data_IF_663283617051
#
_entry.id   IF_663283617051
#
_cell.length_a   1.000
_cell.length_b   1.000
_cell.length_c   1.000
_cell.angle_alpha   90.00
_cell.angle_beta   90.00
_cell.angle_gamma   90.00
#
_symmetry.space_group_name_H-M   'P 1'
#
loop_
_entity.id
_entity.type
_entity.pdbx_description
1 polymer ?
#
# COMPACT_ATOMS: atom_id res chain seq x y z
N UNK A 1 1.46 14.31 27.57
CA UNK A 1 0.10 15.14 27.88
C UNK A 1 -1.07 14.61 26.98
N UNK A 2 -1.44 13.35 26.25
CA UNK A 2 -2.29 13.56 25.17
C UNK A 2 -3.84 13.83 25.01
N UNK A 3 -3.69 15.13 24.41
CA UNK A 3 -5.47 15.51 24.06
C UNK A 3 -5.63 14.47 23.02
N UNK A 4 -6.33 13.66 24.01
CA UNK A 4 -7.55 12.61 22.63
C UNK A 4 -8.26 13.91 21.84
N UNK A 5 -8.37 13.86 21.02
CA UNK A 5 -9.05 14.70 19.44
C UNK A 5 -10.46 13.47 19.97
N UNK A 6 -11.04 13.93 21.05
CA UNK A 6 -12.87 13.84 21.10
C UNK A 6 -13.40 13.17 19.24
N UNK A 7 -13.21 12.32 18.41
CA UNK A 7 -14.10 12.29 17.16
C UNK A 7 -13.59 11.51 16.76
N UNK A 8 -12.08 11.22 16.26
CA UNK A 8 -10.63 10.04 15.72
C UNK A 8 -11.35 8.94 16.33
N UNK A 9 -12.27 7.82 14.87
CA UNK A 9 -12.61 6.79 15.48
C UNK A 9 -12.96 6.25 14.23
N UNK A 10 -11.59 5.47 13.85
CA UNK A 10 -11.88 4.22 12.65
C UNK A 10 -12.41 3.14 13.21
N UNK A 11 -13.51 2.18 12.52
CA UNK A 11 -14.39 1.30 13.28
C UNK A 11 -14.50 0.41 11.92
N UNK A 12 -13.65 -0.53 11.53
CA UNK A 12 -13.74 -1.48 10.35
C UNK A 12 -14.31 -2.08 10.02
N UNK A 13 -15.31 -2.58 8.73
CA UNK A 13 -16.06 -2.90 8.37
C UNK A 13 -16.30 -3.07 6.72
N UNK A 14 -16.71 -3.82 6.20
CA UNK A 14 -17.05 -4.25 4.75
C UNK A 14 -17.14 -2.99 3.92
N UNK A 15 -16.01 -2.56 2.87
CA UNK A 15 -16.93 -1.42 2.47
C UNK A 15 -16.67 -2.03 0.62
N UNK A 16 -16.81 -2.98 0.37
CA UNK A 16 -17.22 -3.39 -1.21
C UNK A 16 -18.12 -2.38 -2.02
N UNK A 17 -19.13 -2.00 -1.09
CA UNK A 17 -20.43 -1.62 -1.51
C UNK A 17 -20.10 -0.11 -1.57
N UNK A 18 -18.84 0.43 -0.83
CA UNK A 18 -18.95 2.12 -0.63
C UNK A 18 -18.51 2.60 -1.35
N UNK A 19 -18.85 4.21 -1.67
CA UNK A 19 -18.87 4.80 -2.48
C UNK A 19 -17.13 5.45 -2.24
N UNK A 20 -16.63 5.87 -3.39
CA UNK A 20 -15.08 6.45 -3.01
C UNK A 20 -15.05 7.85 -2.07
N UNK A 21 -16.06 8.92 -1.76
CA UNK A 21 -16.12 9.18 -0.76
C UNK A 21 -16.25 8.85 0.89
N UNK A 22 -16.85 7.53 0.78
CA UNK A 22 -16.68 6.80 2.06
C UNK A 22 -15.75 5.98 2.25
N UNK A 23 -14.93 5.91 0.93
CA UNK A 23 -13.37 4.64 1.43
C UNK A 23 -12.17 6.02 1.55
N UNK A 24 -12.85 7.65 1.33
CA UNK A 24 -11.80 8.37 1.59
C UNK A 24 -11.91 9.16 2.48
N UNK A 25 -13.10 8.81 3.35
CA UNK A 25 -13.64 9.22 5.12
C UNK A 25 -12.95 7.71 5.73
N UNK A 26 -13.29 6.58 5.77
CA UNK A 26 -12.49 5.61 6.40
C UNK A 26 -11.05 5.90 6.41
N UNK A 27 -10.59 5.99 5.29
CA UNK A 27 -8.90 6.22 4.95
C UNK A 27 -8.70 7.56 6.04
N UNK A 28 -9.13 8.91 6.52
CA UNK A 28 -8.63 10.02 6.91
C UNK A 28 -9.35 9.53 8.50
N UNK A 29 -10.36 8.60 8.92
CA UNK A 29 -10.54 8.85 10.25
C UNK A 29 -9.81 7.26 10.70
N UNK A 30 -9.09 6.43 9.85
CA UNK A 30 -7.81 5.58 10.08
C UNK A 30 -6.72 5.98 10.55
N UNK A 31 -6.66 7.12 9.70
CA UNK A 31 -5.10 7.59 9.62
C UNK A 31 -5.27 9.05 10.91
N UNK A 32 -6.45 9.32 11.16
CA UNK A 32 -6.99 9.96 12.81
C UNK A 32 -7.01 9.07 13.55
N UNK A 33 -6.80 8.02 13.88
CA UNK A 33 -7.09 7.31 14.53
C UNK A 33 -5.32 6.18 15.27
N UNK A 34 -4.67 6.60 14.06
CA UNK A 34 -3.57 5.57 14.20
C UNK A 34 -2.27 6.58 14.00
N UNK A 35 -2.46 7.67 13.43
CA UNK A 35 -1.10 8.66 13.50
C UNK A 35 -1.41 9.89 14.21
N UNK A 36 -0.22 10.33 14.42
CA UNK A 36 -0.42 11.86 15.05
C UNK A 36 -0.01 12.98 13.89
N UNK A 37 -0.88 13.58 13.95
CA UNK A 37 -0.44 14.56 12.77
C UNK A 37 -0.41 16.05 13.56
N UNK A 38 0.67 16.93 12.69
CA UNK A 38 1.34 18.03 13.20
C UNK A 38 0.72 19.37 12.22
N UNK A 39 -0.08 19.99 12.53
CA UNK A 39 -0.15 20.95 11.27
C UNK A 39 -1.84 20.76 10.86
N UNK A 40 -1.78 21.33 9.63
CA UNK A 40 -3.42 21.09 9.19
C UNK A 40 -3.51 19.60 8.93
N UNK A 41 -4.67 19.83 8.91
CA UNK A 41 -5.49 18.28 8.42
C UNK A 41 -5.00 17.62 7.24
N UNK A 42 -5.14 16.25 7.35
CA UNK A 42 -4.78 15.66 6.42
C UNK A 42 -6.05 15.43 5.36
N UNK A 43 -5.51 15.81 4.10
CA UNK A 43 -6.21 15.60 2.68
C UNK A 43 -5.85 14.56 1.53
N UNK A 44 -7.13 13.79 0.95
CA UNK A 44 -6.65 12.75 -0.01
C UNK A 44 -5.99 13.45 -1.29
N UNK A 45 -5.04 12.92 -1.54
CA UNK A 45 -4.52 13.44 -3.13
C UNK A 45 -5.13 12.13 -4.11
N UNK A 46 -5.43 10.72 -3.38
CA UNK A 46 -5.79 9.94 -4.53
C UNK A 46 -6.82 8.80 -3.89
N UNK A 47 -7.97 8.62 -4.19
CA UNK A 47 -8.55 7.61 -3.97
C UNK A 47 -8.67 6.49 -5.24
N UNK A 48 -8.69 5.04 -5.18
CA UNK A 48 -8.65 4.50 -6.60
C UNK A 48 -8.91 2.90 -6.07
N UNK A 49 -9.71 2.01 -7.00
CA UNK A 49 -9.96 0.86 -6.46
C UNK A 49 -8.11 0.31 -7.73
N UNK A 50 -7.56 -0.50 -6.91
CA UNK A 50 -6.23 -1.03 -7.93
C UNK A 50 -6.84 -2.86 -8.14
N UNK A 51 -5.86 -2.63 -9.54
CA UNK A 51 -6.23 -3.82 -9.87
C UNK A 51 -4.60 -4.53 -9.78
N UNK A 52 -5.20 -6.25 -9.55
CA UNK A 52 -4.16 -7.65 -9.36
C UNK A 52 -3.01 -6.97 -9.91
N UNK A 53 -2.85 -6.70 -11.06
CA UNK A 53 -1.57 -5.95 -11.81
C UNK A 53 -0.89 -4.84 -11.53
N UNK A 54 -1.95 -4.31 -11.08
CA UNK A 54 -0.97 -2.93 -10.50
C UNK A 54 -0.78 -3.11 -9.06
N UNK A 55 -1.09 -4.10 -8.25
CA UNK A 55 -0.91 -4.65 -6.89
C UNK A 55 0.34 -5.25 -7.09
N UNK A 56 0.54 -6.17 -8.02
CA UNK A 56 1.79 -6.78 -8.02
C UNK A 56 3.28 -6.26 -8.63
N UNK A 57 2.65 -4.86 -9.30
CA UNK A 57 3.74 -3.84 -10.21
C UNK A 57 4.40 -3.03 -8.99
N UNK A 58 3.64 -2.87 -7.88
CA UNK A 58 3.67 -1.72 -6.98
C UNK A 58 4.38 -2.73 -5.76
N UNK A 59 3.80 -4.19 -5.14
CA UNK A 59 4.12 -4.59 -4.03
C UNK A 59 4.89 -5.94 -3.98
N UNK A 60 4.91 -6.29 -5.15
CA UNK A 60 5.85 -8.00 -5.42
C UNK A 60 5.03 -8.45 -5.35
N UNK A 61 4.01 -9.03 -4.57
CA UNK A 61 2.99 -10.03 -4.52
C UNK A 61 2.99 -11.17 -5.07
N UNK A 62 2.38 -12.45 -4.93
CA UNK A 62 2.04 -13.49 -5.74
C UNK A 62 0.47 -12.95 -6.70
N UNK A 63 0.31 -13.69 -6.99
CA UNK A 63 -1.67 -12.80 -7.98
C UNK A 63 -2.17 -13.97 -7.10
N UNK A 64 -2.15 -14.71 -6.47
CA UNK A 64 -3.70 -15.62 -5.32
C UNK A 64 -3.41 -14.57 -4.44
N UNK A 65 -2.91 -13.74 -4.09
CA UNK A 65 -3.32 -12.63 -2.77
C UNK A 65 -4.84 -11.42 -3.65
N UNK A 66 -4.54 -11.30 -5.02
CA UNK A 66 -5.43 -10.78 -5.47
C UNK A 66 -6.84 -11.03 -6.33
N UNK A 67 -6.67 -11.98 -6.44
CA UNK A 67 -8.14 -12.70 -7.02
C UNK A 67 -9.25 -12.84 -6.56
N UNK A 68 -9.32 -12.63 -5.59
CA UNK A 68 -10.63 -12.52 -4.76
C UNK A 68 -11.00 -11.35 -3.74
N UNK A 69 -9.78 -10.36 -3.91
CA UNK A 69 -10.14 -9.10 -2.94
C UNK A 69 -10.13 -7.74 -4.33
N UNK A 70 -11.24 -6.96 -3.32
CA UNK A 70 -11.33 -5.99 -3.92
C UNK A 70 -10.30 -5.36 -3.38
N UNK A 71 -9.50 -4.59 -3.31
CA UNK A 71 -8.20 -3.23 -3.14
C UNK A 71 -8.74 -2.50 -3.77
N UNK A 72 -8.57 -1.33 -2.31
CA UNK A 72 -8.61 0.54 -2.93
C UNK A 72 -7.29 0.82 -2.56
N UNK A 73 -6.56 1.94 -3.08
CA UNK A 73 -5.14 2.72 -2.86
C UNK A 73 -5.99 3.77 -2.69
N UNK A 74 -5.52 4.44 -1.35
CA UNK A 74 -6.00 5.64 -0.84
C UNK A 74 -4.55 6.48 -0.52
N UNK A 75 -4.49 7.84 -0.96
CA UNK A 75 -3.06 7.69 -0.78
C UNK A 75 -3.46 9.51 0.04
N UNK A 76 -2.95 10.13 1.26
CA UNK A 76 -2.63 11.08 2.33
C UNK A 76 -1.61 11.60 1.68
N UNK A 77 -2.19 13.23 2.38
CA UNK A 77 -0.82 14.10 2.42
C UNK A 77 -1.42 14.82 3.65
N UNK A 78 -0.10 15.03 4.19
CA UNK A 78 0.00 15.83 5.96
C UNK A 78 1.11 15.48 6.47
N UNK A 79 1.35 16.58 7.63
CA UNK A 79 2.48 16.02 8.59
C UNK A 79 2.76 15.37 9.48
N UNK A 80 2.24 13.71 9.27
CA UNK A 80 2.41 12.76 10.06
C UNK A 80 3.77 12.61 11.21
N UNK A 81 3.69 12.22 12.61
CA UNK A 81 5.13 12.32 13.14
C UNK A 81 5.13 11.17 14.11
N UNK A 82 4.52 10.53 14.18
CA UNK A 82 4.23 9.08 15.21
C UNK A 82 3.07 8.31 14.63
N UNK A 83 3.73 7.30 14.19
CA UNK A 83 2.96 6.02 13.62
C UNK A 83 2.78 4.88 14.81
N UNK A 84 1.12 5.27 15.74
CA UNK A 84 1.44 4.10 16.71
C UNK A 84 0.67 2.59 16.48
N UNK A 85 1.25 2.53 15.25
CA UNK A 85 0.89 0.47 14.38
C UNK A 85 1.53 0.01 14.98
N UNK A 86 1.17 -0.94 16.20
CA UNK A 86 2.31 -2.03 16.72
C UNK A 86 2.25 -3.07 16.18
N UNK A 87 2.57 -3.14 14.49
CA UNK A 87 2.99 -4.30 13.84
C UNK A 87 2.66 -3.87 12.52
N UNK A 88 3.97 -4.27 11.70
CA UNK A 88 3.74 -4.71 10.38
C UNK A 88 4.28 -3.35 9.11
N UNK A 89 4.74 -2.34 9.29
CA UNK A 89 4.75 -0.99 8.61
C UNK A 89 5.99 -0.32 8.56
N UNK A 90 6.87 -0.41 7.35
CA UNK A 90 7.95 0.44 6.93
C UNK A 90 7.91 1.58 6.93
N UNK A 91 7.24 2.27 7.57
CA UNK A 91 6.67 3.82 7.79
C UNK A 91 7.52 4.94 8.60
N UNK A 92 8.34 5.82 7.74
CA UNK A 92 9.75 6.55 8.39
C UNK A 92 8.76 6.95 9.99
N UNK A 93 9.97 7.81 10.79
CA UNK A 93 9.24 7.88 12.14
C UNK A 93 8.11 9.63 11.66
N UNK A 94 8.54 10.23 10.85
CA UNK A 94 7.56 11.34 9.66
C UNK A 94 7.41 10.95 8.50
N UNK A 95 6.53 11.20 7.78
CA UNK A 95 5.80 10.97 6.58
C UNK A 95 4.83 13.04 6.08
N UNK A 96 5.23 12.77 4.92
CA UNK A 96 3.93 13.85 4.21
C UNK A 96 3.21 13.06 3.57
N UNK A 97 3.55 11.63 2.96
CA UNK A 97 2.67 11.08 2.32
C UNK A 97 2.38 9.84 2.89
N UNK A 98 1.14 9.60 3.11
CA UNK A 98 0.62 7.82 3.66
C UNK A 98 -0.11 7.10 2.85
N UNK A 99 0.02 6.38 2.30
CA UNK A 99 -0.45 5.18 1.35
C UNK A 99 -1.07 4.05 2.25
N UNK A 100 -2.36 3.88 1.75
CA UNK A 100 -3.04 2.92 2.78
C UNK A 100 -3.85 1.94 1.40
N UNK A 101 -3.65 0.75 1.84
CA UNK A 101 -3.91 -0.32 0.89
C UNK A 101 -5.19 -1.00 1.57
N UNK A 102 -6.46 -0.43 1.38
CA UNK A 102 -7.38 -1.37 1.79
C UNK A 102 -8.00 -2.37 1.24
N UNK A 103 -7.97 -3.88 2.15
CA UNK A 103 -9.31 -4.90 1.42
C UNK A 103 -10.88 -4.27 1.93
N UNK A 104 -11.02 -4.00 0.60
CA UNK A 104 -12.77 -3.44 0.86
C UNK A 104 -13.32 -4.62 1.36
N UNK A 105 -13.13 -6.11 1.54
CA UNK A 105 -13.95 -6.98 2.45
C UNK A 105 -13.80 -6.65 3.75
N UNK A 106 -12.61 -6.41 4.02
CA UNK A 106 -11.99 -6.39 5.31
C UNK A 106 -12.49 -4.67 6.14
N UNK A 107 -12.33 -4.47 5.34
CA UNK A 107 -12.73 -2.62 5.66
C UNK A 107 -11.43 -1.84 6.75
N UNK A 108 -10.07 -2.52 6.22
CA UNK A 108 -9.12 -2.15 6.96
C UNK A 108 -7.86 -2.47 6.07
N UNK A 109 -7.44 -1.07 6.04
CA UNK A 109 -5.54 -1.19 5.15
C UNK A 109 -5.34 -2.31 5.70
N UNK A 110 -4.57 -2.89 4.42
CA UNK A 110 -4.19 -4.59 4.66
C UNK A 110 -2.23 -4.10 4.16
N UNK A 111 -1.86 -2.71 4.03
CA UNK A 111 -0.46 -2.33 3.73
C UNK A 111 -0.30 -1.07 4.24
N UNK A 112 0.73 -0.22 4.54
CA UNK A 112 0.67 1.23 4.63
C UNK A 112 2.51 1.42 4.66
N UNK A 113 2.32 2.40 3.89
CA UNK A 113 3.56 2.72 3.44
C UNK A 113 3.42 4.41 3.62
N UNK A 114 4.74 5.26 3.97
CA UNK A 114 4.73 6.70 3.86
C UNK A 114 6.26 6.80 3.62
N UNK A 115 6.17 7.95 3.07
CA UNK A 115 6.89 8.67 2.76
C UNK A 115 7.35 10.39 3.26
N UNK A 116 8.43 10.96 3.10
CA UNK A 116 8.55 12.28 3.51
C UNK A 116 8.24 13.38 2.22
N UNK A 117 9.14 12.84 0.96
CA UNK A 117 8.69 13.30 -0.38
C UNK A 117 8.00 12.95 -1.16
N UNK A 118 7.19 11.96 -0.85
CA UNK A 118 6.09 11.67 -2.07
C UNK A 118 7.14 10.78 -3.27
N UNK A 119 8.12 10.38 -3.13
CA UNK A 119 8.82 9.39 -4.42
C UNK A 119 8.51 8.60 -4.63
N UNK A 120 7.70 7.65 -3.72
CA UNK A 120 6.97 6.18 -3.67
C UNK A 120 5.57 6.24 -4.36
N UNK A 121 5.60 7.79 -4.41
CA UNK A 121 3.60 7.53 -4.79
C UNK A 121 3.77 8.60 -6.11
N UNK A 122 5.47 9.21 -6.53
CA UNK A 122 5.07 10.28 -7.85
C UNK A 122 4.59 9.19 -8.92
N UNK A 123 5.22 8.19 -9.68
CA UNK A 123 4.34 7.44 -10.55
C UNK A 123 3.09 7.33 -10.53
N UNK A 124 2.17 6.62 -9.14
CA UNK A 124 0.74 6.66 -9.01
C UNK A 124 0.01 7.77 -9.04
N UNK A 125 0.59 8.69 -8.81
CA UNK A 125 0.10 9.87 -8.82
C UNK A 125 -0.20 11.01 -9.71
N UNK A 126 1.40 10.37 -10.64
CA UNK A 126 1.34 10.90 -11.57
C UNK A 126 1.75 12.47 -11.89
N UNK A 127 2.19 13.03 -10.50
CA UNK A 127 2.40 14.45 -10.32
C UNK A 127 4.31 14.72 -10.61
N UNK A 128 4.25 15.58 -11.19
CA UNK A 128 5.23 15.94 -12.04
C UNK A 128 6.26 17.03 -10.55
N UNK A 129 5.69 17.10 -10.05
CA UNK A 129 6.19 18.33 -8.72
C UNK A 129 6.62 17.55 -7.92
N UNK A 130 6.56 16.00 -7.69
CA UNK A 130 6.51 14.96 -6.70
C UNK A 130 8.35 14.71 -7.42
N UNK A 131 9.52 14.43 -6.42
CA UNK A 131 10.24 13.68 -6.83
C UNK A 131 10.46 12.35 -7.44
N UNK A 132 10.64 11.73 -8.69
CA UNK A 132 11.19 10.64 -9.05
C UNK A 132 12.09 10.28 -8.73
N UNK A 133 11.94 8.85 -8.15
CA UNK A 133 12.59 8.00 -8.29
C UNK A 133 13.31 7.67 -9.41
N UNK A 134 14.27 8.04 -9.41
CA UNK A 134 15.40 7.44 -11.12
C UNK A 134 16.16 6.46 -10.12
N UNK A 135 15.46 5.15 -9.89
CA UNK A 135 15.77 4.18 -9.56
C UNK A 135 15.78 3.68 -10.94
N UNK A 136 17.16 3.64 -11.25
CA UNK A 136 17.87 3.26 -12.95
C UNK A 136 17.69 1.85 -11.56
N UNK A 137 17.02 1.12 -11.93
CA UNK A 137 16.82 -0.33 -11.72
C UNK A 137 18.23 -0.89 -11.88
N UNK A 138 19.46 -1.29 -11.72
CA UNK A 138 20.52 -1.61 -11.77
C UNK A 138 19.84 -3.18 -13.30
N UNK A 139 20.47 -3.16 -14.12
CA UNK A 139 19.80 -3.98 -14.44
C UNK A 139 20.05 -4.95 -13.59
N UNK A 140 19.20 -6.11 -14.02
CA UNK A 140 18.81 -7.20 -13.81
C UNK A 140 20.10 -8.52 -13.77
N UNK A 141 21.07 -8.46 -12.82
CA UNK A 141 22.18 -9.05 -13.37
C UNK A 141 21.54 -10.76 -14.08
N UNK A 142 22.53 -11.00 -15.49
CA UNK A 142 21.74 -11.92 -16.08
C UNK A 142 21.49 -13.04 -15.57
N UNK A 143 22.31 -13.47 -14.68
CA UNK A 143 21.82 -14.76 -13.49
C UNK A 143 20.50 -14.67 -13.08
N UNK A 144 19.53 -13.27 -12.69
CA UNK A 144 18.55 -13.52 -11.90
C UNK A 144 17.85 -13.29 -13.29
N UNK A 145 17.47 -13.90 -14.45
CA UNK A 145 16.42 -14.33 -15.74
C UNK A 145 15.67 -15.09 -14.68
N UNK A 146 14.28 -14.53 -15.37
CA UNK A 146 13.09 -15.05 -14.63
C UNK A 146 13.07 -16.50 -14.33
N UNK A 147 12.45 -17.51 -13.46
CA UNK A 147 12.42 -18.64 -14.16
C UNK A 147 11.52 -19.05 -15.25
N UNK A 148 12.28 -19.10 -16.09
CA UNK A 148 12.02 -19.87 -17.26
C UNK A 148 11.67 -21.57 -16.69
N UNK A 149 10.51 -21.75 -17.21
CA UNK A 149 10.42 -23.21 -17.47
C UNK A 149 11.30 -23.61 -18.15
N UNK A 150 12.43 -24.17 -17.43
CA UNK A 150 13.25 -24.87 -17.88
C UNK A 150 12.82 -26.57 -17.76
N UNK A 151 12.32 -27.15 -19.39
CA UNK A 151 11.71 -28.49 -19.22
C UNK A 151 12.34 -28.85 -18.37
N UNK A 152 11.83 -29.63 -16.79
CA UNK A 152 11.90 -30.36 -15.90
C UNK A 152 11.84 -31.78 -16.87
N UNK A 153 12.74 -32.49 -17.79
CA UNK A 153 12.85 -33.68 -18.20
C UNK A 153 12.14 -34.30 -17.01
N UNK A 154 11.18 -34.92 -17.42
CA UNK A 154 10.44 -36.21 -16.29
C UNK A 154 11.93 -37.20 -16.19
N UNK A 155 11.99 -37.29 -14.97
CA UNK A 155 13.08 -38.09 -14.40
C UNK A 155 12.02 -39.65 -14.71
N UNK A 156 12.50 -40.12 -15.46
CA UNK A 156 12.19 -41.57 -15.72
C UNK A 156 12.75 -42.50 -14.61
N UNK A 157 12.29 -43.08 -13.45
CA UNK A 157 12.40 -43.78 -12.68
C UNK A 157 13.05 -45.18 -13.07
N UNK A 158 14.15 -45.69 -12.76
CA UNK A 158 15.11 -46.97 -13.25
C UNK A 158 13.65 -48.04 -13.04
N UNK A 159 13.15 -49.26 -13.29
CA UNK A 159 12.89 -49.83 -12.66
C UNK A 159 13.15 -51.00 -11.85
N UNK A 160 12.89 -50.41 -10.27
CA UNK A 160 13.44 -51.53 -9.58
C UNK A 160 13.81 -53.05 -10.14
N UNK A 161 14.76 -53.92 -10.15
CA UNK A 161 15.13 -55.44 -9.77
C UNK A 161 15.41 -55.83 -8.98
#
# INVERSE_FOLDING_TARGET
MQTLLAGCQFIPGSMENKSAAEIERAALDYACANFETVGPAPRVRLNRMMSPKEYMKFYGGSDTFCQDQKLALVILEGDFKEINISSMTAVPPSAKFVGLLFDLKLGTPTSIMGSQTGEGFAEILKDPSLPRRTSRLAPVPDKLRACTSGQVQPTIMPPNR
#
